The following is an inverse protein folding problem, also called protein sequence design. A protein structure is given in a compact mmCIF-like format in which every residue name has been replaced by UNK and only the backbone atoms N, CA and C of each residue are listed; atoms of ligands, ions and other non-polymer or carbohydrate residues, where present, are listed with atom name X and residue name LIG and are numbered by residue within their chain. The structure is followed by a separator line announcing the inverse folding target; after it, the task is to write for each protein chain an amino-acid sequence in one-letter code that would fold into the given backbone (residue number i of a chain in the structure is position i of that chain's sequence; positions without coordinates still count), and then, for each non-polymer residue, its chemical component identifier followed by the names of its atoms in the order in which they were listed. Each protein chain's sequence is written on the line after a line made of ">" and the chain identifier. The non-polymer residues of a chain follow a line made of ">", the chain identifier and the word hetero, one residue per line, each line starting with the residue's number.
data_IF_576404659242
#
_entry.id   IF_576404659242
#
_cell.length_a   1.000
_cell.length_b   1.000
_cell.length_c   1.000
_cell.angle_alpha   90.00
_cell.angle_beta   90.00
_cell.angle_gamma   90.00
#
_symmetry.space_group_name_H-M   'P 1'
#
loop_
_entity.id
_entity.type
_entity.pdbx_description
1 polymer ?
#
# COMPACT_ATOMS: atom_id res chain seq x y z
N UNK A 1 -11.26 29.86 -32.04
CA UNK A 1 -12.34 28.68 -32.54
C UNK A 1 -11.66 27.75 -31.90
N UNK A 2 -12.29 27.05 -30.42
CA UNK A 2 -12.03 25.86 -29.29
C UNK A 2 -13.07 24.89 -29.39
N UNK A 3 -12.78 23.75 -30.37
CA UNK A 3 -13.47 22.84 -30.49
C UNK A 3 -13.70 22.14 -29.19
N UNK A 4 -14.73 21.33 -28.57
CA UNK A 4 -14.72 21.22 -27.17
C UNK A 4 -14.35 19.59 -27.38
N UNK A 5 -13.51 19.09 -26.32
CA UNK A 5 -12.91 17.97 -26.12
C UNK A 5 -13.79 16.82 -25.53
N UNK A 6 -14.77 16.39 -25.96
CA UNK A 6 -16.32 15.89 -26.16
C UNK A 6 -16.39 14.01 -27.03
N UNK A 7 -15.47 14.19 -28.06
CA UNK A 7 -15.45 13.22 -29.06
C UNK A 7 -15.22 12.00 -28.74
N UNK A 8 -14.31 11.44 -27.17
CA UNK A 8 -13.70 10.06 -27.31
C UNK A 8 -14.64 9.24 -26.79
N UNK A 9 -15.76 9.20 -26.37
CA UNK A 9 -16.48 8.51 -25.36
C UNK A 9 -17.60 7.07 -26.23
N UNK A 10 -17.51 7.93 -27.30
CA UNK A 10 -18.78 6.87 -28.19
C UNK A 10 -18.38 6.35 -29.16
N UNK A 11 -17.09 5.79 -29.49
CA UNK A 11 -16.49 4.61 -30.26
C UNK A 11 -16.70 3.29 -29.66
N UNK A 12 -16.73 2.61 -28.25
CA UNK A 12 -17.07 1.81 -28.22
C UNK A 12 -18.35 0.56 -27.99
N UNK A 13 -19.48 1.68 -27.74
CA UNK A 13 -20.58 1.33 -27.89
C UNK A 13 -21.41 0.17 -29.04
N UNK A 14 -20.87 0.62 -29.85
CA UNK A 14 -21.36 0.20 -31.59
C UNK A 14 -21.10 -1.10 -31.84
N UNK A 15 -19.95 -1.93 -31.16
CA UNK A 15 -20.07 -3.11 -31.20
C UNK A 15 -20.70 -4.28 -30.73
N UNK A 16 -21.88 -4.40 -29.36
CA UNK A 16 -22.98 -5.19 -29.20
C UNK A 16 -24.06 -4.51 -29.02
N UNK A 17 -24.85 -5.01 -30.12
CA UNK A 17 -26.37 -4.63 -30.17
C UNK A 17 -26.77 -4.36 -29.00
N UNK A 18 -26.85 -3.23 -28.51
CA UNK A 18 -27.47 -3.03 -27.27
C UNK A 18 -28.57 -1.70 -27.80
N UNK A 19 -30.23 -2.47 -28.22
CA UNK A 19 -31.40 -1.37 -28.24
C UNK A 19 -30.75 -0.17 -27.63
N UNK A 20 -31.58 1.23 -28.04
CA UNK A 20 -31.59 2.36 -27.15
C UNK A 20 -32.11 2.41 -25.45
N UNK A 21 -30.90 2.61 -24.93
CA UNK A 21 -31.53 2.79 -23.66
C UNK A 21 -32.07 3.39 -23.06
N UNK A 22 -33.54 3.97 -22.90
CA UNK A 22 -34.36 5.07 -22.34
C UNK A 22 -33.69 5.60 -21.19
N UNK A 23 -33.13 6.95 -21.71
CA UNK A 23 -32.57 7.79 -21.00
C UNK A 23 -33.50 8.60 -19.32
N UNK A 24 -34.89 7.87 -19.29
CA UNK A 24 -35.42 8.22 -18.21
C UNK A 24 -35.60 7.23 -17.10
N UNK A 25 -34.79 6.35 -17.08
CA UNK A 25 -34.98 5.84 -15.58
C UNK A 25 -33.72 6.74 -14.84
N UNK A 26 -34.21 7.22 -13.26
CA UNK A 26 -33.71 7.64 -12.38
C UNK A 26 -32.04 6.84 -12.17
N UNK A 27 -31.31 7.45 -11.82
CA UNK A 27 -29.87 7.01 -11.29
C UNK A 27 -29.73 6.17 -10.37
N UNK A 28 -30.16 5.06 -10.35
CA UNK A 28 -30.57 4.15 -8.82
C UNK A 28 -29.58 4.89 -7.20
N UNK A 29 -29.85 5.50 -7.04
CA UNK A 29 -29.25 6.22 -5.56
C UNK A 29 -28.53 5.05 -5.16
N UNK A 30 -26.97 5.09 -5.16
CA UNK A 30 -26.50 3.65 -4.39
C UNK A 30 -26.43 4.30 -3.01
N UNK A 31 -27.03 2.52 -2.14
CA UNK A 31 -27.21 3.01 -0.88
C UNK A 31 -25.75 2.62 -0.56
N UNK A 32 -25.05 3.72 -0.15
CA UNK A 32 -23.69 3.67 0.35
C UNK A 32 -23.35 2.78 1.58
N UNK A 33 -24.19 3.03 2.64
CA UNK A 33 -24.44 1.99 4.10
C UNK A 33 -24.91 0.64 3.67
N UNK A 34 -25.54 0.08 2.98
CA UNK A 34 -25.86 -1.06 1.99
C UNK A 34 -24.47 -1.38 1.88
N UNK A 35 -23.68 -0.64 1.14
CA UNK A 35 -22.72 -1.59 -0.19
C UNK A 35 -21.35 -1.74 1.05
N UNK A 36 -20.85 -0.87 1.90
CA UNK A 36 -19.91 -0.76 2.68
C UNK A 36 -20.70 -2.26 3.62
N UNK A 37 -21.71 -2.24 4.28
CA UNK A 37 -21.91 -3.63 5.17
C UNK A 37 -22.02 -4.60 4.25
N UNK A 38 -22.54 -4.80 3.38
CA UNK A 38 -21.95 -6.47 2.03
C UNK A 38 -20.58 -6.50 2.35
N UNK A 39 -19.99 -5.27 1.96
CA UNK A 39 -18.20 -5.79 1.74
C UNK A 39 -17.28 -6.07 3.12
N UNK A 40 -18.16 -6.23 4.54
CA UNK A 40 -17.94 -6.28 5.60
C UNK A 40 -16.60 -7.64 5.38
N UNK A 41 -15.57 -7.79 6.32
CA UNK A 41 -14.77 -6.50 7.31
C UNK A 41 -14.12 -5.50 7.02
N UNK A 42 -14.44 -4.26 7.09
CA UNK A 42 -13.27 -3.31 6.77
C UNK A 42 -12.20 -2.92 7.47
N UNK A 43 -11.25 -2.82 7.52
CA UNK A 43 -10.26 -2.71 8.21
C UNK A 43 -9.80 -0.70 8.08
N UNK A 44 -9.83 -0.18 6.79
CA UNK A 44 -9.44 1.15 6.74
C UNK A 44 -11.01 1.85 6.76
N UNK A 45 -10.83 3.21 7.50
CA UNK A 45 -12.19 4.12 7.48
C UNK A 45 -12.08 5.19 6.40
N UNK A 46 -12.85 5.36 6.07
CA UNK A 46 -13.45 6.29 4.58
C UNK A 46 -14.08 7.31 5.01
N UNK A 47 -14.21 8.99 4.40
CA UNK A 47 -14.70 10.15 4.47
C UNK A 47 -15.28 10.14 3.28
N UNK A 48 -16.85 9.45 2.96
CA UNK A 48 -17.73 9.82 1.40
C UNK A 48 -18.71 10.73 2.04
N UNK A 49 -18.64 12.15 1.23
CA UNK A 49 -20.05 13.09 1.13
C UNK A 49 -20.32 13.30 2.59
N UNK A 50 -19.00 13.35 3.91
CA UNK A 50 -18.99 13.84 5.40
C UNK A 50 -19.77 12.90 5.77
N UNK A 51 -19.96 11.46 5.44
CA UNK A 51 -20.04 10.50 6.61
C UNK A 51 -19.18 8.96 6.29
N UNK A 52 -18.88 8.91 7.44
CA UNK A 52 -17.40 7.91 7.79
C UNK A 52 -18.44 6.46 7.53
N UNK A 53 -17.68 5.61 6.84
CA UNK A 53 -17.58 4.68 6.57
C UNK A 53 -16.14 3.32 6.50
N UNK A 54 -16.88 1.80 6.45
CA UNK A 54 -15.47 0.88 6.27
C UNK A 54 -15.19 0.61 8.07
N UNK A 55 -14.10 0.31 8.16
CA UNK A 55 -13.54 0.05 9.96
C UNK A 55 -12.74 1.65 10.40
N UNK A 56 -11.58 1.12 11.26
CA UNK A 56 -11.65 2.10 11.96
C UNK A 56 -10.64 3.23 11.77
N UNK A 57 -9.12 2.07 11.02
CA UNK A 57 -8.03 2.80 10.54
C UNK A 57 -7.81 4.16 9.75
N UNK A 58 -7.72 5.21 10.31
CA UNK A 58 -8.07 6.25 9.58
C UNK A 58 -6.97 6.59 8.22
N UNK A 59 -6.38 5.77 7.57
CA UNK A 59 -5.23 5.58 6.44
C UNK A 59 -4.97 6.63 5.86
N UNK A 60 -6.26 7.47 5.44
CA UNK A 60 -6.33 8.57 4.63
C UNK A 60 -5.50 9.74 4.95
N UNK A 61 -5.64 10.32 6.61
CA UNK A 61 -4.94 10.98 7.78
C UNK A 61 -3.80 10.75 7.87
N UNK A 62 -2.86 9.34 8.05
CA UNK A 62 -2.25 9.20 8.60
C UNK A 62 -0.86 9.53 8.72
N UNK A 63 -0.04 10.08 9.75
CA UNK A 63 1.06 10.95 9.70
C UNK A 63 2.27 10.50 8.79
N UNK A 64 1.95 9.20 8.37
CA UNK A 64 3.02 8.08 7.70
C UNK A 64 3.29 8.77 6.09
N UNK A 65 2.75 9.67 5.76
CA UNK A 65 2.18 9.79 4.38
C UNK A 65 2.42 11.77 4.52
N UNK A 66 2.96 12.66 5.19
CA UNK A 66 3.31 13.67 5.53
C UNK A 66 5.08 13.48 5.78
N UNK A 67 5.32 11.99 6.71
CA UNK A 67 6.73 12.04 6.67
C UNK A 67 7.62 11.38 5.44
N UNK A 68 6.77 10.80 4.77
CA UNK A 68 7.01 10.12 3.65
C UNK A 68 7.66 11.11 2.38
N UNK A 69 6.55 11.92 2.31
CA UNK A 69 6.76 13.73 1.25
C UNK A 69 8.25 14.78 2.38
N UNK A 70 8.05 14.50 3.27
CA UNK A 70 8.89 15.22 4.00
C UNK A 70 10.80 14.31 3.47
N UNK A 71 10.88 13.46 3.46
CA UNK A 71 11.99 12.75 2.59
C UNK A 71 12.06 12.80 1.10
N UNK A 72 10.92 12.62 0.62
CA UNK A 72 10.52 12.27 -0.48
C UNK A 72 10.07 13.82 -1.25
N UNK A 73 9.51 14.59 -1.40
CA UNK A 73 9.24 15.91 -1.44
C UNK A 73 9.19 15.56 -3.05
N UNK A 74 10.00 15.12 -3.92
CA UNK A 74 9.73 15.38 -5.08
C UNK A 74 9.11 13.95 -6.24
N UNK A 75 8.85 12.91 -4.78
CA UNK A 75 8.02 11.05 -5.89
C UNK A 75 6.66 11.47 -6.33
N UNK A 76 6.53 11.49 -7.93
CA UNK A 76 5.74 11.32 -8.78
C UNK A 76 5.10 10.27 -8.89
N UNK A 77 6.30 9.55 -9.32
CA UNK A 77 5.76 7.99 -9.36
C UNK A 77 6.21 6.54 -8.10
N UNK A 78 5.12 6.32 -7.08
CA UNK A 78 5.31 5.95 -6.20
C UNK A 78 4.27 4.24 -6.42
N UNK A 79 5.61 3.58 -5.74
CA UNK A 79 4.80 1.82 -5.74
C UNK A 79 4.54 1.90 -4.24
N UNK A 80 2.99 1.68 -3.50
CA UNK A 80 3.14 1.07 -2.37
C UNK A 80 3.03 -0.23 -2.14
N UNK A 81 3.27 -0.71 -1.31
CA UNK A 81 3.25 -2.46 -0.78
C UNK A 81 2.42 -2.66 0.25
N UNK A 82 1.86 -3.36 -0.04
CA UNK A 82 0.54 -4.29 1.04
C UNK A 82 -0.46 -2.76 1.15
N UNK A 83 -1.34 -2.73 0.29
CA UNK A 83 -2.29 -1.26 -0.06
C UNK A 83 -2.95 -1.60 0.70
N UNK A 84 -3.70 -2.90 1.31
CA UNK A 84 -4.81 -3.21 1.79
C UNK A 84 -6.26 -2.58 1.45
N UNK A 85 -7.24 -1.61 1.50
CA UNK A 85 -8.56 -0.88 1.43
C UNK A 85 -8.16 0.18 0.20
N UNK A 86 -6.56 0.31 0.15
CA UNK A 86 -6.31 1.73 -0.93
C UNK A 86 -6.48 3.00 0.17
N UNK A 87 -6.49 2.68 1.43
CA UNK A 87 -6.44 4.31 2.35
C UNK A 87 -5.08 5.22 1.82
N UNK A 88 -4.15 4.53 2.59
CA UNK A 88 -2.68 5.11 1.76
C UNK A 88 -2.63 5.62 0.44
N UNK A 89 -2.73 4.65 -0.60
CA UNK A 89 -3.21 4.56 -1.71
C UNK A 89 -3.39 5.92 -2.54
N UNK A 90 -4.77 6.75 -1.74
CA UNK A 90 -5.55 7.31 -2.16
C UNK A 90 -4.88 9.14 -1.72
N UNK A 91 -4.33 9.03 -0.07
CA UNK A 91 -3.95 9.69 0.45
C UNK A 91 -2.34 10.07 -0.45
N UNK A 92 -1.81 9.53 -0.83
CA UNK A 92 -0.63 9.79 -1.50
C UNK A 92 -0.85 10.19 -2.98
N UNK A 93 -1.71 9.70 -3.87
CA UNK A 93 -2.25 10.31 -4.75
C UNK A 93 -2.77 11.68 -4.85
N UNK A 94 -3.50 11.48 -3.70
CA UNK A 94 -3.66 13.02 -3.37
C UNK A 94 -3.21 14.64 -3.36
N UNK A 95 -1.78 13.78 -3.25
CA UNK A 95 -0.54 15.04 -3.42
C UNK A 95 -0.24 15.71 -4.87
N UNK A 96 -0.27 16.85 -4.45
CA UNK A 96 0.13 17.74 -5.49
C UNK A 96 1.17 17.29 -7.14
N UNK A 97 2.06 17.09 -6.48
CA UNK A 97 3.09 16.18 -6.99
C UNK A 97 3.00 14.82 -7.91
N UNK A 98 2.24 14.17 -6.91
CA UNK A 98 2.05 12.32 -7.65
C UNK A 98 1.25 12.45 -8.65
N UNK A 99 1.99 12.31 -9.80
CA UNK A 99 1.01 11.84 -10.72
C UNK A 99 0.61 10.06 -11.11
N UNK A 100 1.18 8.96 -10.51
CA UNK A 100 0.83 7.73 -10.58
C UNK A 100 1.25 7.10 -9.03
N UNK A 101 0.19 6.13 -8.69
CA UNK A 101 0.84 5.10 -7.51
C UNK A 101 0.50 3.87 -7.96
N UNK A 102 1.09 2.70 -7.81
CA UNK A 102 1.07 1.74 -8.27
C UNK A 102 0.99 0.65 -6.49
N UNK A 103 -0.11 0.39 -6.59
CA UNK A 103 -0.85 -0.10 -5.29
C UNK A 103 -0.76 -1.79 -5.53
N UNK A 104 0.02 -2.28 -4.89
CA UNK A 104 0.58 -3.68 -4.68
C UNK A 104 -0.14 -4.48 -3.20
N UNK A 105 -1.37 -5.15 -3.48
CA UNK A 105 -2.32 -6.23 -2.47
C UNK A 105 -2.11 -7.28 -2.76
N UNK A 106 -2.09 -8.46 -1.78
CA UNK A 106 -2.00 -9.69 -2.25
C UNK A 106 -3.81 -10.38 -2.01
N UNK A 107 -4.58 -9.20 -1.47
CA UNK A 107 -5.43 -10.37 -1.28
C UNK A 107 -6.53 -9.47 -2.35
N UNK A 108 -7.05 -10.35 -2.99
CA UNK A 108 -8.40 -9.98 -4.19
C UNK A 108 -9.14 -9.46 -3.28
N UNK A 109 -9.85 -9.89 -2.07
CA UNK A 109 -10.80 -8.92 -1.55
C UNK A 109 -10.31 -7.64 -0.61
N UNK A 110 -9.30 -6.96 -1.09
CA UNK A 110 -9.10 -5.95 -0.53
C UNK A 110 -8.99 -5.21 -1.60
N UNK A 111 -8.63 -5.56 -3.13
CA UNK A 111 -8.37 -4.90 -4.28
C UNK A 111 -9.66 -4.56 -4.80
N UNK A 112 -10.77 -5.26 -4.39
CA UNK A 112 -12.56 -5.57 -4.64
C UNK A 112 -12.95 -4.46 -3.92
N UNK A 113 -12.52 -4.19 -2.92
CA UNK A 113 -12.56 -2.75 -1.90
C UNK A 113 -12.10 -1.72 -2.33
N UNK A 114 -10.80 -1.42 -2.34
CA UNK A 114 -10.17 -0.17 -2.72
C UNK A 114 -10.97 0.39 -3.93
N UNK A 115 -10.98 -0.85 -4.94
CA UNK A 115 -11.54 -0.14 -6.60
C UNK A 115 -13.30 0.59 -6.33
N UNK A 116 -13.76 -0.47 -5.25
CA UNK A 116 -14.78 0.16 -4.82
C UNK A 116 -14.66 1.53 -4.38
N UNK A 117 -14.34 1.69 -3.35
CA UNK A 117 -13.62 3.41 -2.90
C UNK A 117 -13.49 3.94 -4.22
N UNK A 118 -12.57 3.81 -4.75
CA UNK A 118 -11.59 4.51 -5.86
C UNK A 118 -13.25 5.24 -6.96
N UNK A 119 -13.68 4.35 -7.24
CA UNK A 119 -15.30 4.95 -7.96
C UNK A 119 -15.77 5.89 -7.23
N UNK A 120 -16.31 6.41 -6.24
CA UNK A 120 -16.97 7.30 -4.83
C UNK A 120 -16.00 8.30 -5.11
N UNK A 121 -14.40 8.28 -4.65
CA UNK A 121 -13.57 9.21 -4.75
C UNK A 121 -12.73 9.82 -6.13
N UNK A 122 -13.00 8.99 -7.40
CA UNK A 122 -12.89 9.32 -8.26
C UNK A 122 -11.32 9.45 -8.84
N UNK A 123 -10.76 8.35 -7.51
CA UNK A 123 -9.20 8.56 -8.38
C UNK A 123 -9.08 8.22 -9.09
N UNK A 124 -7.94 8.67 -10.55
CA UNK A 124 -7.45 8.53 -11.33
C UNK A 124 -5.98 8.42 -11.78
N UNK A 125 -5.39 8.73 -10.66
CA UNK A 125 -4.00 8.05 -10.18
C UNK A 125 -3.20 6.98 -9.45
N UNK A 126 -4.36 6.42 -9.04
CA UNK A 126 -4.07 4.70 -8.42
C UNK A 126 -4.75 3.42 -9.15
N UNK A 127 -3.66 2.95 -9.69
CA UNK A 127 -3.25 1.18 -10.36
C UNK A 127 -3.27 0.28 -8.96
N UNK A 128 -4.22 -0.28 -8.66
CA UNK A 128 -4.40 -1.82 -8.23
C UNK A 128 -3.97 -2.85 -8.84
N UNK A 129 -2.62 -3.27 -8.47
CA UNK A 129 -2.06 -4.70 -8.92
C UNK A 129 -2.46 -5.70 -8.16
N UNK A 130 -2.95 -7.05 -8.32
CA UNK A 130 -3.17 -8.42 -7.34
C UNK A 130 -1.79 -8.69 -7.30
N UNK A 131 -1.15 -8.84 -6.04
CA UNK A 131 0.23 -9.28 -6.32
C UNK A 131 0.42 -9.58 -4.51
N UNK A 132 1.02 -11.24 -4.79
CA UNK A 132 1.47 -11.77 -3.75
C UNK A 132 2.76 -11.13 -3.21
N UNK A 133 3.29 -10.86 -2.64
CA UNK A 133 4.63 -10.03 -2.53
C UNK A 133 6.02 -11.15 -2.15
N UNK A 134 5.63 -12.70 -2.21
CA UNK A 134 6.63 -13.59 -1.75
C UNK A 134 6.91 -14.06 -3.03
N UNK A 135 6.09 -13.94 -4.71
CA UNK A 135 6.48 -14.73 -5.39
C UNK A 135 6.12 -13.81 -6.83
N UNK A 136 5.11 -12.50 -6.35
CA UNK A 136 5.52 -11.63 -7.48
C UNK A 136 6.37 -10.54 -8.17
N UNK A 137 6.58 -10.73 -9.41
CA UNK A 137 7.24 -10.14 -10.49
C UNK A 137 7.44 -8.62 -10.26
N UNK A 138 8.07 -8.35 -8.70
CA UNK A 138 7.92 -6.69 -8.91
C UNK A 138 8.59 -5.98 -9.68
N UNK A 139 9.40 -6.63 -10.22
CA UNK A 139 10.21 -6.19 -11.48
C UNK A 139 9.97 -5.46 -12.85
N UNK A 140 8.26 -6.38 -13.04
CA UNK A 140 7.77 -6.31 -14.54
C UNK A 140 6.89 -5.04 -14.41
N UNK A 141 6.88 -4.48 -12.64
CA UNK A 141 6.01 -2.87 -12.56
C UNK A 141 6.93 -1.91 -13.49
N UNK A 142 8.35 -2.03 -13.31
CA UNK A 142 9.10 -1.07 -13.79
C UNK A 142 9.59 -0.42 -12.53
N UNK A 143 10.22 0.97 -12.65
CA UNK A 143 11.23 2.04 -11.62
C UNK A 143 9.93 3.24 -11.54
N UNK A 144 10.16 3.26 -10.08
CA UNK A 144 9.65 4.34 -9.49
C UNK A 144 10.33 5.06 -8.59
N UNK A 145 10.11 6.60 -8.44
CA UNK A 145 10.76 7.99 -7.59
C UNK A 145 10.99 7.51 -6.25
N UNK A 146 9.54 6.98 -5.64
CA UNK A 146 9.88 5.76 -4.81
C UNK A 146 9.15 4.57 -4.19
N UNK A 147 9.72 3.98 -3.10
CA UNK A 147 8.73 2.76 -2.75
C UNK A 147 8.15 3.14 -1.36
N UNK A 148 6.47 3.13 -0.94
CA UNK A 148 5.84 3.04 0.22
C UNK A 148 5.66 1.67 0.89
N UNK A 149 6.62 1.26 2.01
CA UNK A 149 6.15 -0.14 2.24
C UNK A 149 5.83 0.04 3.98
N UNK A 150 4.41 0.80 4.21
CA UNK A 150 4.02 0.80 5.41
C UNK A 150 3.18 -0.47 5.70
N UNK A 151 3.62 -0.85 7.34
CA UNK A 151 2.12 -1.83 8.04
C UNK A 151 2.86 -3.34 7.04
N UNK A 152 3.81 -3.65 6.22
CA UNK A 152 3.67 -4.71 5.42
C UNK A 152 4.95 -5.59 6.15
N UNK A 153 6.21 -5.01 5.72
CA UNK A 153 7.38 -6.09 5.80
C UNK A 153 7.50 -7.47 6.91
N UNK A 154 7.07 -6.79 8.00
CA UNK A 154 6.64 -7.30 9.15
C UNK A 154 5.98 -8.77 9.14
N UNK A 155 5.34 -8.52 8.06
CA UNK A 155 4.58 -9.65 7.56
C UNK A 155 4.72 -10.65 6.74
N UNK A 156 5.68 -10.51 6.26
CA UNK A 156 6.45 -11.23 5.09
C UNK A 156 7.33 -12.34 5.68
N UNK A 157 8.32 -13.76 5.28
CA UNK A 157 8.51 -14.89 5.49
C UNK A 157 10.35 -14.20 5.36
N UNK A 158 10.18 -13.28 4.22
CA UNK A 158 11.13 -13.34 3.68
C UNK A 158 11.76 -12.00 3.40
N UNK A 159 11.48 -10.89 4.37
CA UNK A 159 11.86 -9.66 4.04
C UNK A 159 13.12 -9.09 3.58
N UNK A 160 14.53 -9.85 4.06
CA UNK A 160 15.69 -9.63 2.81
C UNK A 160 15.45 -9.76 1.24
N UNK A 161 14.81 -10.61 0.31
CA UNK A 161 14.38 -10.93 -0.55
C UNK A 161 13.10 -9.19 -1.05
N UNK A 162 12.17 -9.31 -0.06
CA UNK A 162 11.57 -8.28 -0.63
C UNK A 162 12.29 -6.51 -0.51
N UNK A 163 13.30 -5.96 0.62
CA UNK A 163 14.04 -5.33 0.46
C UNK A 163 15.39 -5.02 -0.86
N UNK A 164 15.28 -6.24 -1.35
CA UNK A 164 16.51 -6.57 -2.30
C UNK A 164 15.42 -6.04 -3.75
N UNK A 165 14.47 -6.72 -4.11
CA UNK A 165 13.38 -6.14 -5.07
C UNK A 165 13.40 -4.71 -4.59
N UNK A 166 12.33 -3.72 -3.84
CA UNK A 166 13.02 -2.75 -3.57
C UNK A 166 13.99 -2.19 -3.90
N UNK A 167 15.18 -2.38 -3.77
CA UNK A 167 16.48 -1.72 -4.01
C UNK A 167 16.38 -1.78 -5.81
N UNK A 168 16.08 -3.08 -6.33
CA UNK A 168 16.41 -2.22 -7.97
C UNK A 168 14.89 -1.69 -8.67
N UNK A 169 13.95 -1.21 -7.68
CA UNK A 169 12.88 -0.55 -8.04
C UNK A 169 13.00 1.12 -7.81
N UNK A 170 13.29 1.40 -7.11
CA UNK A 170 13.97 2.68 -6.49
C UNK A 170 15.05 2.71 -5.44
N UNK A 171 15.82 4.30 -5.56
CA UNK A 171 16.68 4.89 -4.95
C UNK A 171 16.15 4.90 -3.48
N UNK A 172 14.95 5.29 -3.20
CA UNK A 172 14.47 5.72 -2.29
C UNK A 172 13.21 4.37 -1.97
N UNK A 173 13.49 4.52 -0.34
CA UNK A 173 12.24 4.00 0.07
C UNK A 173 11.90 3.90 2.07
N UNK A 174 10.57 4.19 2.03
CA UNK A 174 10.12 4.46 3.11
C UNK A 174 9.32 3.19 3.95
N UNK A 175 10.10 3.13 5.12
CA UNK A 175 9.27 1.53 5.50
C UNK A 175 8.75 1.74 7.18
N UNK A 176 7.73 1.70 7.40
CA UNK A 176 6.77 1.68 8.60
C UNK A 176 6.88 0.11 9.19
N UNK A 177 7.52 -0.58 9.96
CA UNK A 177 7.51 -1.55 10.72
C UNK A 177 7.56 -2.20 11.72
N UNK A 178 7.11 -3.31 12.36
CA UNK A 178 7.50 -4.11 13.54
C UNK A 178 9.10 -5.05 13.66
N UNK A 179 9.67 -4.62 14.71
CA UNK A 179 11.35 -5.83 14.45
C UNK A 179 11.53 -6.25 16.03
N UNK A 180 11.82 -7.23 16.15
CA UNK A 180 12.71 -7.77 17.32
C UNK A 180 13.05 -7.01 18.00
N UNK A 181 13.21 -7.23 19.91
CA UNK A 181 13.81 -6.69 20.55
C UNK A 181 15.40 -7.66 20.60
N UNK A 182 16.29 -6.79 20.77
CA UNK A 182 17.75 -7.65 20.85
C UNK A 182 17.39 -8.91 22.32
N UNK A 183 16.32 -8.87 23.39
CA UNK A 183 16.43 -10.15 24.16
C UNK A 183 15.19 -10.76 23.46
N UNK A 184 14.91 -10.41 22.26
CA UNK A 184 13.49 -11.41 21.47
C UNK A 184 14.28 -12.70 20.08
N UNK A 185 15.78 -12.08 20.12
CA UNK A 185 16.57 -13.04 19.19
C UNK A 185 16.36 -14.61 19.42
N UNK A 186 15.64 -15.22 18.37
CA UNK A 186 15.47 -16.46 18.57
C UNK A 186 16.50 -17.23 17.41
N UNK A 187 17.09 -16.66 16.24
CA UNK A 187 17.21 -17.49 15.36
C UNK A 187 18.18 -15.98 14.43
N UNK A 188 19.24 -16.34 13.71
CA UNK A 188 20.01 -16.06 12.64
C UNK A 188 19.97 -16.77 11.18
N UNK A 189 19.17 -16.00 10.16
CA UNK A 189 19.12 -16.23 9.11
C UNK A 189 19.03 -15.37 7.90
N UNK A 190 19.93 -16.15 7.13
CA UNK A 190 20.83 -15.35 6.15
C UNK A 190 21.60 -13.76 6.85
N UNK A 191 22.36 -14.53 7.78
CA UNK A 191 23.19 -13.34 8.59
C UNK A 191 22.57 -12.48 9.14
N UNK A 192 21.47 -12.34 9.19
CA UNK A 192 20.22 -11.08 10.33
C UNK A 192 19.34 -11.77 11.58
N UNK A 193 19.68 -11.41 12.51
CA UNK A 193 19.36 -11.79 13.75
C UNK A 193 17.83 -10.94 14.12
N UNK A 194 16.72 -12.12 14.26
CA UNK A 194 15.80 -11.53 14.88
C UNK A 194 15.13 -13.05 15.16
N UNK A 195 13.53 -12.83 14.72
CA UNK A 195 12.59 -13.82 15.30
C UNK A 195 11.61 -14.08 14.22
N UNK A 196 11.19 -15.35 14.42
CA UNK A 196 9.91 -16.09 13.62
C UNK A 196 8.37 -15.13 14.22
N UNK A 197 7.50 -14.93 13.65
CA UNK A 197 6.39 -14.54 14.06
C UNK A 197 5.43 -15.46 13.37
N UNK A 198 4.43 -15.88 14.13
CA UNK A 198 3.28 -16.71 13.97
C UNK A 198 1.97 -15.76 13.13
N UNK A 199 2.06 -15.91 11.82
CA UNK A 199 0.62 -15.19 11.08
C UNK A 199 -0.22 -15.67 10.75
N UNK A 200 -1.61 -14.75 11.13
CA UNK A 200 -2.87 -15.66 10.72
C UNK A 200 -3.40 -15.89 9.60
N UNK A 201 -2.16 -15.57 8.91
CA UNK A 201 -2.71 -16.54 7.03
C UNK A 201 -3.89 -15.66 6.20
N UNK A 202 -3.83 -16.01 5.30
CA UNK A 202 -5.17 -15.45 4.37
C UNK A 202 -6.48 -15.64 5.30
N UNK A 203 -6.94 -15.93 6.47
CA UNK A 203 -8.21 -15.98 7.27
C UNK A 203 -8.06 -14.85 8.21
N UNK A 204 -7.27 -13.77 8.16
CA UNK A 204 -6.55 -13.02 8.90
C UNK A 204 -6.36 -11.85 8.29
N UNK A 205 -7.21 -10.57 7.85
CA UNK A 205 -6.92 -9.79 7.15
C UNK A 205 -6.27 -8.55 7.63
N UNK A 206 -5.55 -8.69 8.86
CA UNK A 206 -4.63 -7.82 9.42
C UNK A 206 -3.07 -8.75 9.15
N UNK A 207 -3.03 -10.18 9.11
CA UNK A 207 -1.96 -11.07 9.35
C UNK A 207 -1.44 -11.10 7.47
N UNK A 208 0.03 -11.34 7.69
CA UNK A 208 0.58 -11.97 6.10
C UNK A 208 -0.24 -13.03 5.32
N UNK A 209 0.38 -13.18 4.47
CA UNK A 209 -0.13 -14.70 3.81
C UNK A 209 0.25 -15.86 4.11
N UNK A 210 1.48 -15.67 4.45
CA UNK A 210 2.02 -16.65 4.98
C UNK A 210 1.53 -17.01 6.65
N UNK A 211 2.00 -18.22 6.82
CA UNK A 211 1.76 -18.67 8.47
C UNK A 211 2.57 -18.26 9.06
N UNK A 212 4.07 -17.27 8.37
CA UNK A 212 4.86 -16.97 9.67
C UNK A 212 5.41 -15.79 8.76
N UNK A 213 5.92 -15.00 9.72
CA UNK A 213 7.00 -13.71 9.08
C UNK A 213 8.31 -13.81 9.83
N UNK A 214 9.63 -12.71 9.02
CA UNK A 214 10.30 -13.13 10.00
C UNK A 214 10.79 -11.65 10.58
N UNK A 215 10.67 -11.17 11.85
CA UNK A 215 10.92 -10.16 12.07
C UNK A 215 12.54 -9.41 12.64
N UNK A 216 13.11 -9.30 11.90
CA UNK A 216 14.55 -8.87 11.71
C UNK A 216 14.89 -7.80 13.16
N UNK A 217 15.71 -7.56 14.28
CA UNK A 217 16.29 -6.77 14.72
C UNK A 217 16.68 -5.44 14.03
N UNK A 218 16.06 -4.43 14.70
CA UNK A 218 16.89 -2.88 13.95
C UNK A 218 17.88 -2.80 13.58
N UNK A 219 19.03 -3.44 14.17
CA UNK A 219 20.53 -3.44 13.63
C UNK A 219 20.57 -4.41 12.39
N UNK A 220 19.87 -5.33 12.29
CA UNK A 220 19.34 -6.36 11.52
C UNK A 220 19.50 -5.48 9.78
N UNK A 221 17.82 -5.33 10.28
CA UNK A 221 16.95 -4.10 9.09
C UNK A 221 17.83 -3.36 8.74
N UNK A 222 18.61 -2.31 9.23
CA UNK A 222 19.51 -1.26 8.66
C UNK A 222 20.82 -2.15 7.76
N UNK A 223 21.26 -3.08 8.41
CA UNK A 223 22.37 -3.96 7.63
C UNK A 223 21.51 -4.55 6.31
N UNK A 224 20.20 -4.96 6.43
CA UNK A 224 19.67 -4.91 4.84
C UNK A 224 19.29 -4.22 4.21
N UNK A 225 18.97 -2.87 4.22
CA UNK A 225 18.89 -2.02 3.61
C UNK A 225 20.49 -1.04 3.55
N UNK A 226 21.45 -1.12 3.82
CA UNK A 226 22.88 -0.98 3.49
C UNK A 226 23.52 -1.89 2.55
N UNK A 227 22.69 -3.61 2.82
CA UNK A 227 23.75 -4.02 2.14
C UNK A 227 23.30 -3.97 0.90
N UNK A 228 21.67 -3.49 0.60
CA UNK A 228 21.64 -3.56 -1.18
C UNK A 228 21.22 -1.86 -1.64
N UNK A 229 22.57 -1.01 -1.12
CA UNK A 229 22.93 -0.28 -1.49
C UNK A 229 22.65 1.50 -0.76
N UNK A 230 21.00 1.29 -0.05
CA UNK A 230 20.87 2.33 0.68
C UNK A 230 21.65 3.02 1.65
N UNK A 231 22.28 4.00 1.09
CA UNK A 231 23.43 4.82 1.73
C UNK A 231 23.14 5.41 3.12
N UNK A 232 22.42 6.13 2.93
CA UNK A 232 21.81 7.05 4.06
C UNK A 232 20.11 6.11 4.32
N UNK A 233 20.11 5.96 5.94
CA UNK A 233 18.96 5.90 6.74
C UNK A 233 18.83 6.88 7.59
N UNK A 234 17.49 7.31 7.25
CA UNK A 234 17.14 8.34 8.61
C UNK A 234 15.76 7.23 9.46
N UNK A 235 16.39 7.43 11.00
CA UNK A 235 15.26 6.73 11.53
C UNK A 235 14.61 8.02 12.14
N UNK A 236 13.41 8.04 11.15
CA UNK A 236 12.60 9.16 11.94
C UNK A 236 11.41 8.67 12.86
N UNK A 237 11.53 7.41 13.29
CA UNK A 237 10.61 7.32 14.88
C UNK A 237 10.85 6.14 15.50
N UNK A 238 11.31 5.86 16.12
CA UNK A 238 11.15 4.35 16.91
C UNK A 238 10.11 4.08 18.49
N UNK A 239 9.42 4.04 18.09
CA UNK A 239 8.05 3.49 19.08
C UNK A 239 8.52 2.52 19.80
N UNK A 240 8.72 2.37 20.94
CA UNK A 240 9.63 1.21 21.85
C UNK A 240 8.16 0.90 22.67
N UNK A 241 7.30 2.04 22.94
CA UNK A 241 5.73 1.46 23.62
C UNK A 241 4.92 1.12 22.72
N UNK A 242 4.76 0.72 21.22
CA UNK A 242 3.62 0.52 20.12
C UNK A 242 2.97 -0.81 21.02
N UNK A 243 2.08 -0.89 20.76
CA UNK A 243 0.69 -1.76 21.81
C UNK A 243 1.40 -3.14 20.73
N UNK A 244 1.75 -3.54 19.86
CA UNK A 244 1.65 -4.84 18.94
C UNK A 244 3.08 -5.53 18.91
N UNK A 245 4.33 -4.63 19.75
CA UNK A 245 5.36 -4.73 19.84
C UNK A 245 6.43 -3.49 19.39
N UNK A 246 7.61 -3.67 19.15
CA UNK A 246 8.33 -2.84 18.94
C UNK A 246 8.24 -2.13 17.61
N UNK A 247 8.01 -0.68 16.90
CA UNK A 247 8.02 -0.52 15.62
C UNK A 247 8.94 0.90 15.52
N UNK A 248 9.25 0.60 13.81
CA UNK A 248 10.23 1.87 14.03
C UNK A 248 9.41 2.63 12.79
N UNK A 249 10.02 4.00 11.96
CA UNK A 249 9.66 4.57 10.35
C UNK A 249 11.05 4.72 10.26
N UNK A 250 11.81 4.47 9.30
CA UNK A 250 12.55 4.03 7.81
C UNK A 250 12.91 5.50 6.60
N UNK A 251 13.31 6.37 6.59
CA UNK A 251 13.57 6.78 5.34
C UNK A 251 14.88 6.13 4.66
N UNK A 252 15.28 5.77 3.37
CA UNK A 252 16.42 5.50 3.29
C UNK A 252 16.72 5.34 1.76
N UNK A 253 17.78 6.20 1.45
CA UNK A 253 18.08 6.30 0.09
C UNK A 253 19.44 5.62 -0.06
N UNK A 254 19.59 5.97 -1.58
CA UNK A 254 21.08 5.62 -2.73
C UNK A 254 22.17 6.73 -2.74
N UNK A 255 21.41 7.94 -2.51
CA UNK A 255 22.19 8.91 -3.01
C UNK A 255 22.89 9.61 -1.05
#
# INVERSE_FOLDING_TARGET
>A
MLEPVWCCRLKLLTLYGVNRIDMAQPVQQIDLAHEFERRKPWVTKFLIDGREYGGHFDAMNDGRISQFFQYFPNASTILELGALEGGHSFSLANQPAVKRVVAAEGRPSNIEKALFVQTLIGSQKVEFVEANLEDFDLLALGNFDAVFCSGLLYHVPEPWTLIERCAQLSSNLFIWTHYAGEDEVEKVVHGLRGKWHREGGLGDPLSGLSKKSFWPTLGSLINMLTKNGYRTVHLIENALKHPNGLAVTLAATKA
#
